data_IF_029969668619
#
_entry.id   IF_029969668619
#
_cell.length_a   1.000
_cell.length_b   1.000
_cell.length_c   1.000
_cell.angle_alpha   90.00
_cell.angle_beta   90.00
_cell.angle_gamma   90.00
#
_symmetry.space_group_name_H-M   'P 1'
#
loop_
_entity.id
_entity.type
_entity.pdbx_description
1 polymer ?
#
# COMPACT_ATOMS: atom_id res chain seq x y z
N UNK A 1 -40.37 14.54 -78.61
CA UNK A 1 -41.11 14.45 -77.34
C UNK A 1 -40.33 13.98 -76.55
N UNK A 2 -38.90 13.41 -76.56
CA UNK A 2 -38.49 12.91 -75.21
C UNK A 2 -37.84 13.42 -73.94
N UNK A 3 -37.25 14.80 -74.27
CA UNK A 3 -37.00 15.92 -73.52
C UNK A 3 -38.12 16.45 -72.36
N UNK A 4 -39.42 16.93 -72.76
CA UNK A 4 -39.96 17.64 -71.94
C UNK A 4 -40.41 16.26 -70.78
N UNK A 5 -40.14 15.18 -70.94
CA UNK A 5 -40.66 14.44 -69.82
C UNK A 5 -39.40 14.53 -69.00
N UNK A 6 -38.23 14.29 -69.63
CA UNK A 6 -36.85 14.34 -68.91
C UNK A 6 -36.79 15.41 -67.75
N UNK A 7 -36.86 16.49 -68.16
CA UNK A 7 -37.09 17.75 -67.63
C UNK A 7 -37.95 17.78 -66.22
N UNK A 8 -39.55 17.04 -66.64
CA UNK A 8 -40.38 16.94 -65.31
C UNK A 8 -39.54 16.08 -64.46
N UNK A 9 -39.46 14.84 -64.55
CA UNK A 9 -38.96 13.83 -63.88
C UNK A 9 -37.73 14.42 -62.94
N UNK A 10 -36.46 15.04 -63.57
CA UNK A 10 -35.37 15.55 -62.74
C UNK A 10 -35.78 16.34 -62.24
N UNK A 11 -37.11 17.22 -62.18
CA UNK A 11 -36.83 18.53 -61.54
C UNK A 11 -37.74 17.92 -60.30
N UNK A 12 -39.16 17.03 -60.35
CA UNK A 12 -39.64 16.36 -58.99
C UNK A 12 -38.22 15.60 -58.37
N UNK A 13 -37.50 15.14 -59.21
CA UNK A 13 -36.35 13.93 -58.29
C UNK A 13 -35.83 15.47 -57.55
N UNK A 14 -35.23 16.23 -57.80
CA UNK A 14 -34.69 17.63 -57.48
C UNK A 14 -35.43 17.95 -55.86
N UNK A 15 -36.68 18.28 -56.49
CA UNK A 15 -37.58 19.06 -55.07
C UNK A 15 -37.82 17.93 -54.23
N UNK A 16 -37.74 16.57 -54.24
CA UNK A 16 -37.69 15.36 -53.35
C UNK A 16 -36.82 15.66 -52.69
N UNK A 17 -35.40 15.79 -53.59
CA UNK A 17 -34.22 15.62 -52.65
C UNK A 17 -34.12 17.04 -51.62
N UNK A 18 -34.04 17.96 -51.84
CA UNK A 18 -34.73 19.21 -51.23
C UNK A 18 -35.63 19.02 -50.33
N UNK A 19 -36.47 18.72 -50.33
CA UNK A 19 -37.21 17.97 -49.28
C UNK A 19 -36.74 17.48 -47.92
N UNK A 20 -36.10 16.16 -48.64
CA UNK A 20 -35.41 15.50 -47.38
C UNK A 20 -34.55 15.18 -47.07
N UNK A 21 -33.42 16.21 -47.86
CA UNK A 21 -32.24 17.19 -47.49
C UNK A 21 -32.71 17.95 -46.12
N UNK A 22 -33.56 18.98 -46.32
CA UNK A 22 -33.87 19.71 -45.05
C UNK A 22 -35.09 19.37 -43.79
N UNK A 23 -35.62 17.89 -44.31
CA UNK A 23 -36.11 17.19 -43.42
C UNK A 23 -35.20 17.02 -42.23
N UNK A 24 -34.15 15.85 -43.24
CA UNK A 24 -33.15 15.68 -42.56
C UNK A 24 -32.16 16.73 -41.60
N UNK A 25 -31.72 17.73 -42.01
CA UNK A 25 -31.31 18.75 -41.09
C UNK A 25 -31.89 18.99 -40.26
N UNK A 26 -33.40 19.54 -40.39
CA UNK A 26 -34.34 20.18 -39.13
C UNK A 26 -33.96 18.73 -37.85
N UNK A 27 -34.14 17.28 -38.47
CA UNK A 27 -34.15 16.19 -37.52
C UNK A 27 -32.72 16.47 -36.79
N UNK A 28 -31.41 16.60 -37.23
CA UNK A 28 -30.54 16.60 -36.68
C UNK A 28 -30.57 17.61 -35.77
N UNK A 29 -30.83 18.83 -36.20
CA UNK A 29 -30.32 20.24 -35.18
C UNK A 29 -31.27 19.79 -34.13
N UNK A 30 -32.53 19.49 -34.54
CA UNK A 30 -34.08 19.05 -33.01
C UNK A 30 -33.20 17.53 -32.48
N UNK A 31 -32.39 16.96 -32.32
CA UNK A 31 -31.93 15.85 -31.94
C UNK A 31 -30.51 16.08 -31.22
N UNK A 32 -29.71 17.42 -32.00
CA UNK A 32 -28.56 17.89 -31.16
C UNK A 32 -28.55 18.85 -29.71
N UNK A 33 -30.58 19.26 -29.98
CA UNK A 33 -30.86 20.24 -29.15
C UNK A 33 -31.15 19.40 -27.69
N UNK A 34 -31.84 18.29 -27.93
CA UNK A 34 -32.37 17.60 -26.96
C UNK A 34 -31.40 17.10 -26.49
N UNK A 35 -30.18 16.00 -27.21
CA UNK A 35 -28.75 15.50 -26.68
C UNK A 35 -28.30 16.99 -25.85
N UNK A 36 -28.15 17.90 -26.39
CA UNK A 36 -27.23 18.84 -25.66
C UNK A 36 -28.25 18.70 -24.07
N UNK A 37 -29.58 19.31 -23.86
CA UNK A 37 -30.21 19.75 -22.82
C UNK A 37 -30.07 17.82 -21.80
N UNK A 38 -30.15 17.17 -22.44
CA UNK A 38 -30.01 15.78 -21.63
C UNK A 38 -28.31 15.65 -21.34
N UNK A 39 -27.30 16.14 -21.78
CA UNK A 39 -26.47 16.27 -21.45
C UNK A 39 -26.28 17.49 -19.89
N UNK A 40 -27.12 18.56 -20.36
CA UNK A 40 -27.16 19.29 -19.23
C UNK A 40 -27.20 18.93 -18.12
N UNK A 41 -28.73 18.14 -17.96
CA UNK A 41 -29.64 17.81 -17.02
C UNK A 41 -28.67 16.32 -16.38
N UNK A 42 -27.75 15.79 -17.33
CA UNK A 42 -27.58 14.63 -17.00
C UNK A 42 -25.87 15.27 -15.81
N UNK A 43 -25.51 16.53 -16.44
CA UNK A 43 -24.19 17.10 -15.85
C UNK A 43 -24.85 17.97 -14.44
N UNK A 44 -25.65 18.26 -14.60
CA UNK A 44 -26.41 18.89 -13.18
C UNK A 44 -26.54 17.30 -12.17
N UNK A 45 -27.02 16.67 -12.58
CA UNK A 45 -27.51 15.49 -11.99
C UNK A 45 -25.79 14.87 -11.57
N UNK A 46 -24.76 15.08 -11.63
CA UNK A 46 -23.70 14.50 -11.27
C UNK A 46 -23.17 15.04 -10.23
N UNK A 47 -23.46 16.59 -10.34
CA UNK A 47 -22.76 17.50 -9.57
C UNK A 47 -23.82 17.97 -8.33
N UNK A 48 -25.37 17.31 -8.65
CA UNK A 48 -25.71 16.83 -6.79
C UNK A 48 -25.80 15.78 -6.37
N UNK A 49 -25.53 14.93 -7.10
CA UNK A 49 -24.78 13.05 -6.30
C UNK A 49 -24.13 13.73 -5.39
N UNK A 50 -22.49 14.49 -6.10
CA UNK A 50 -21.13 14.77 -5.55
C UNK A 50 -21.75 15.68 -3.94
N UNK A 51 -22.45 16.42 -4.27
CA UNK A 51 -22.79 17.15 -3.32
C UNK A 51 -23.81 16.12 -1.97
N UNK A 52 -24.45 15.77 -2.45
CA UNK A 52 -24.52 14.79 -1.73
C UNK A 52 -23.87 13.78 -0.87
N UNK A 53 -23.13 13.04 -1.81
CA UNK A 53 -21.76 12.24 -0.97
C UNK A 53 -21.27 12.72 -0.03
N UNK A 54 -20.41 14.05 -0.43
CA UNK A 54 -20.26 15.22 0.65
C UNK A 54 -20.88 15.11 1.91
N UNK A 55 -22.34 15.55 1.71
CA UNK A 55 -23.07 15.59 2.66
C UNK A 55 -23.70 14.65 3.78
N UNK A 56 -23.22 13.24 2.87
CA UNK A 56 -22.94 11.99 3.77
C UNK A 56 -22.30 11.83 4.09
N UNK A 57 -21.08 11.86 4.04
CA UNK A 57 -19.70 11.77 4.30
C UNK A 57 -19.53 12.86 5.70
N UNK A 58 -20.26 13.59 5.63
CA UNK A 58 -20.12 14.74 6.81
C UNK A 58 -21.07 14.50 7.63
N UNK A 59 -22.28 13.96 7.66
CA UNK A 59 -23.34 13.17 8.26
C UNK A 59 -22.19 11.92 9.11
N UNK A 60 -22.07 11.06 8.79
CA UNK A 60 -21.13 9.74 8.82
C UNK A 60 -20.25 10.04 9.94
N UNK A 61 -19.36 11.00 9.63
CA UNK A 61 -17.98 12.06 10.42
C UNK A 61 -18.80 12.46 11.71
N UNK A 62 -20.22 13.09 11.60
CA UNK A 62 -20.94 13.70 12.71
C UNK A 62 -21.72 12.81 13.60
N UNK A 63 -21.95 11.75 13.25
CA UNK A 63 -22.74 10.56 13.92
C UNK A 63 -21.45 9.22 14.43
N UNK A 64 -20.69 9.25 13.96
CA UNK A 64 -19.15 8.61 14.80
C UNK A 64 -19.02 8.77 16.04
N UNK A 65 -19.07 8.41 17.45
CA UNK A 65 -18.76 9.24 18.97
C UNK A 65 -17.14 9.12 19.01
N UNK A 66 -16.46 8.23 18.01
CA UNK A 66 -14.57 8.97 18.04
C UNK A 66 -14.28 9.76 17.27
N UNK A 67 -13.54 10.85 17.62
CA UNK A 67 -13.78 11.72 16.86
C UNK A 67 -11.95 12.08 16.79
N UNK A 68 -11.33 12.25 15.58
CA UNK A 68 -9.59 11.68 15.56
C UNK A 68 -8.95 11.22 16.64
N UNK A 69 -9.13 10.05 15.94
CA UNK A 69 -8.11 8.40 16.93
C UNK A 69 -6.67 9.04 16.28
N UNK A 70 -6.07 8.87 17.27
CA UNK A 70 -4.44 8.94 16.66
C UNK A 70 -3.58 7.99 17.93
N UNK A 71 -2.42 7.79 16.70
CA UNK A 71 -1.59 6.45 17.37
C UNK A 71 -0.01 7.24 17.34
N UNK A 72 0.45 7.40 18.59
CA UNK A 72 1.46 7.62 18.70
C UNK A 72 2.35 6.33 19.12
N UNK A 73 3.94 5.63 18.63
CA UNK A 73 4.18 4.49 18.63
C UNK A 73 5.35 4.98 19.28
N UNK A 74 6.10 4.69 19.52
CA UNK A 74 7.93 4.13 20.30
C UNK A 74 7.87 3.07 20.49
N UNK A 75 9.67 2.37 20.64
CA UNK A 75 10.45 1.25 20.48
C UNK A 75 10.43 0.86 22.12
N UNK A 76 9.66 0.09 22.58
CA UNK A 76 10.38 -0.51 23.46
C UNK A 76 11.45 -2.05 23.86
N UNK A 77 12.23 -2.08 24.42
CA UNK A 77 13.10 -3.54 24.26
C UNK A 77 12.55 -4.21 25.13
N UNK A 78 12.11 -5.78 25.53
CA UNK A 78 11.75 -6.29 26.31
C UNK A 78 11.80 -7.67 25.86
N UNK A 79 12.90 -8.42 26.81
CA UNK A 79 13.36 -10.00 26.91
C UNK A 79 13.51 -10.54 25.20
N UNK A 80 14.93 -9.43 24.74
CA UNK A 80 15.42 -9.77 23.51
C UNK A 80 14.14 -9.42 21.76
N UNK A 81 12.83 -8.57 22.43
CA UNK A 81 12.46 -8.30 21.86
C UNK A 81 11.77 -7.33 21.48
N UNK A 82 11.74 -6.47 20.19
CA UNK A 82 11.36 -5.28 19.87
C UNK A 82 9.71 -5.29 19.87
N UNK A 83 9.04 -4.03 21.02
CA UNK A 83 7.83 -4.06 20.66
C UNK A 83 7.39 -2.74 20.42
N UNK A 84 6.49 -2.17 19.61
CA UNK A 84 6.08 -0.93 19.56
C UNK A 84 4.86 -0.40 21.02
N UNK A 85 5.61 -0.11 21.42
CA UNK A 85 5.11 0.92 22.24
C UNK A 85 3.70 1.98 22.19
N UNK A 86 2.99 1.65 22.00
CA UNK A 86 1.64 2.92 21.33
C UNK A 86 0.78 3.38 22.14
N UNK A 87 0.87 4.66 22.73
CA UNK A 87 -0.19 5.42 23.01
C UNK A 87 -1.03 5.56 22.25
N UNK A 88 -2.21 5.04 22.52
CA UNK A 88 -3.82 5.46 21.66
C UNK A 88 -4.43 6.68 22.42
N UNK A 89 -4.58 8.34 21.85
CA UNK A 89 -5.27 9.03 22.18
C UNK A 89 -6.40 9.01 21.51
N UNK A 90 -7.55 9.50 21.45
CA UNK A 90 -9.04 10.06 20.60
C UNK A 90 -9.81 10.69 21.36
N UNK A 91 -10.39 11.59 20.48
CA UNK A 91 -11.56 12.52 21.43
C UNK A 91 -13.18 11.91 21.69
N UNK A 92 -14.01 12.19 22.26
CA UNK A 92 -15.56 11.56 22.18
C UNK A 92 -15.96 12.92 21.86
N UNK A 93 -17.21 12.84 20.72
CA UNK A 93 -18.00 13.82 19.98
C UNK A 93 -19.64 13.78 21.06
N UNK A 94 -19.74 12.39 20.98
CA UNK A 94 -21.05 12.30 22.53
C UNK A 94 -20.38 12.02 23.64
N UNK A 95 -20.77 12.36 24.69
CA UNK A 95 -20.28 11.35 26.05
C UNK A 95 -21.94 11.13 26.58
N UNK A 96 -22.02 10.06 27.10
CA UNK A 96 -23.48 9.42 27.79
C UNK A 96 -22.43 8.73 28.94
N UNK A 97 -22.94 9.54 30.00
CA UNK A 97 -22.87 9.17 31.43
C UNK A 97 -23.02 7.26 31.51
N UNK A 98 -22.28 7.07 32.68
CA UNK A 98 -22.15 5.70 32.95
C UNK A 98 -21.21 4.67 31.63
N UNK A 99 -21.13 4.81 30.80
CA UNK A 99 -20.55 4.55 29.63
C UNK A 99 -19.59 3.38 29.89
N UNK A 100 -19.20 1.92 29.67
CA UNK A 100 -18.34 1.31 29.99
C UNK A 100 -17.16 1.52 28.78
N UNK A 101 -15.77 1.53 28.19
CA UNK A 101 -15.11 1.93 27.16
C UNK A 101 -14.13 1.07 27.01
N UNK A 102 -14.00 0.18 25.99
CA UNK A 102 -12.33 -0.73 25.87
C UNK A 102 -12.04 -0.87 24.47
N UNK A 103 -10.55 -0.60 24.89
CA UNK A 103 -10.00 -0.76 22.98
C UNK A 103 -9.91 -1.93 22.61
N UNK A 104 -10.36 -2.75 21.67
CA UNK A 104 -10.36 -3.66 21.37
C UNK A 104 -8.92 -3.75 20.47
N UNK A 105 -8.31 -4.79 20.04
CA UNK A 105 -6.90 -4.68 19.15
C UNK A 105 -6.67 -6.24 18.47
N UNK A 106 -6.71 -6.46 17.59
CA UNK A 106 -6.06 -7.93 16.76
C UNK A 106 -5.04 -7.81 15.77
N UNK A 107 -4.39 -8.71 15.87
CA UNK A 107 -3.50 -9.02 14.50
C UNK A 107 -4.61 -9.43 13.69
N UNK A 108 -4.54 -8.69 12.12
CA UNK A 108 -5.62 -8.73 11.19
C UNK A 108 -5.10 -10.23 10.38
N UNK A 109 -4.13 -11.60 10.75
CA UNK A 109 -4.22 -12.57 10.51
C UNK A 109 -5.12 -13.61 11.71
N UNK A 110 -5.69 -12.61 12.74
CA UNK A 110 -5.86 -13.28 13.98
C UNK A 110 -7.77 -12.96 14.21
N UNK A 111 -8.39 -14.31 14.24
CA UNK A 111 -10.12 -14.08 14.32
C UNK A 111 -9.96 -13.36 16.06
N UNK A 112 -9.23 -13.97 16.93
CA UNK A 112 -9.65 -12.94 18.28
C UNK A 112 -9.12 -11.79 19.10
N UNK A 113 -9.86 -11.22 19.20
CA UNK A 113 -10.00 -9.28 19.79
C UNK A 113 -9.58 -9.14 21.05
N UNK A 114 -8.15 -8.97 21.56
CA UNK A 114 -7.39 -8.87 22.12
C UNK A 114 -8.21 -7.30 23.18
N UNK A 115 -8.19 -7.35 24.90
CA UNK A 115 -9.05 -6.16 25.23
C UNK A 115 -7.84 -5.78 25.97
N UNK A 116 -7.99 -4.11 26.06
CA UNK A 116 -6.69 -3.53 26.50
C UNK A 116 -7.99 -2.12 27.16
N UNK A 117 -7.85 -1.68 28.51
CA UNK A 117 -8.61 -0.97 28.55
C UNK A 117 -8.26 0.56 28.30
N UNK A 118 -9.39 1.47 28.41
CA UNK A 118 -9.03 2.77 28.44
C UNK A 118 -9.54 3.75 29.48
N UNK A 119 -8.76 5.02 29.57
CA UNK A 119 -9.02 5.98 30.44
C UNK A 119 -9.76 6.99 29.48
N UNK A 120 -10.67 7.49 30.60
CA UNK A 120 -11.73 8.25 29.90
C UNK A 120 -11.62 9.87 31.11
N UNK A 121 -10.74 10.38 30.05
CA UNK A 121 -10.46 11.92 31.14
C UNK A 121 -11.00 13.37 30.04
N UNK A 122 -12.14 13.43 31.16
CA UNK A 122 -12.33 15.04 29.92
C UNK A 122 -13.10 14.82 28.97
N UNK A 123 -13.74 13.65 28.33
CA UNK A 123 -14.47 13.59 26.88
C UNK A 123 -12.90 13.00 26.28
N UNK A 124 -11.96 12.59 26.50
CA UNK A 124 -10.67 12.19 25.83
C UNK A 124 -10.56 10.62 26.35
N UNK A 125 -10.15 10.13 25.51
CA UNK A 125 -9.96 8.49 25.55
C UNK A 125 -8.21 8.14 25.49
N UNK A 126 -7.61 7.83 26.22
CA UNK A 126 -6.49 7.04 26.43
C UNK A 126 -5.78 5.93 26.66
N UNK A 127 -5.59 5.09 26.34
CA UNK A 127 -4.65 3.94 26.35
C UNK A 127 -3.00 3.94 26.18
N UNK A 128 -2.84 3.29 26.64
CA UNK A 128 -0.90 2.49 26.56
C UNK A 128 -1.04 0.80 26.37
N UNK A 129 -0.41 0.22 25.30
CA UNK A 129 -0.73 -1.04 24.86
C UNK A 129 1.01 -1.03 24.33
N UNK A 130 1.60 -2.23 24.36
CA UNK A 130 2.69 -2.85 23.83
C UNK A 130 2.81 -3.90 22.52
N UNK A 131 2.53 -3.62 21.41
CA UNK A 131 2.85 -4.40 20.11
C UNK A 131 4.01 -5.31 19.63
N UNK A 132 3.93 -6.42 19.37
CA UNK A 132 5.03 -6.88 18.26
C UNK A 132 4.74 -6.58 16.69
N UNK A 133 5.64 -5.98 15.62
CA UNK A 133 5.82 -5.47 14.43
C UNK A 133 5.65 -6.45 13.91
N UNK A 134 5.02 -7.65 13.94
CA UNK A 134 5.09 -8.61 12.68
C UNK A 134 3.78 -8.55 12.01
N UNK A 135 2.55 -8.01 12.56
CA UNK A 135 2.21 -7.65 11.45
C UNK A 135 0.83 -5.88 11.25
N UNK A 136 0.27 -5.92 10.72
CA UNK A 136 -0.73 -5.00 10.63
C UNK A 136 -2.39 -5.12 11.92
N UNK A 137 -2.90 -4.10 12.80
CA UNK A 137 -3.71 -4.35 13.79
C UNK A 137 -4.48 -3.91 13.26
N UNK A 138 -5.83 -4.39 13.64
CA UNK A 138 -7.12 -3.68 12.89
C UNK A 138 -7.28 -3.23 14.73
N UNK A 139 -8.06 -2.37 14.87
CA UNK A 139 -8.48 -1.81 16.48
C UNK A 139 -9.52 -1.39 16.11
N UNK A 140 -10.92 -1.73 17.60
CA UNK A 140 -12.20 -1.06 17.33
C UNK A 140 -12.35 -0.56 18.48
N UNK A 141 -13.10 0.52 19.14
CA UNK A 141 -13.77 0.63 20.39
C UNK A 141 -15.09 0.13 20.66
N UNK A 142 -15.36 -0.45 21.97
CA UNK A 142 -16.23 -1.32 22.55
C UNK A 142 -16.52 -0.14 23.59
N UNK A 143 -18.24 -0.23 23.49
CA UNK A 143 -19.16 0.80 24.28
C UNK A 143 -20.14 -0.05 24.77
N UNK A 144 -20.21 0.19 26.48
CA UNK A 144 -21.29 -0.67 27.00
C UNK A 144 -21.94 0.30 27.23
N UNK A 145 -23.60 -0.13 27.25
CA UNK A 145 -24.25 1.11 27.68
C UNK A 145 -25.68 0.41 28.27
N UNK A 146 -26.29 0.32 29.47
CA UNK A 146 -27.71 -0.61 29.97
C UNK A 146 -27.95 -1.41 28.69
N UNK A 147 -27.09 -2.21 28.59
CA UNK A 147 -27.46 -3.48 28.17
C UNK A 147 -26.97 -3.57 26.79
N UNK A 148 -26.74 -2.99 25.50
CA UNK A 148 -26.31 -2.68 24.75
C UNK A 148 -24.85 -2.37 24.54
N UNK A 149 -24.37 -3.14 23.51
CA UNK A 149 -23.01 -2.90 23.13
C UNK A 149 -22.87 -2.29 21.64
N UNK A 150 -21.86 -1.31 21.58
CA UNK A 150 -21.67 -0.59 20.40
C UNK A 150 -20.29 -0.94 20.18
N UNK A 151 -19.64 -1.16 18.61
CA UNK A 151 -18.02 -1.11 17.87
C UNK A 151 -18.32 0.20 17.28
N UNK A 152 -17.00 0.67 17.12
CA UNK A 152 -16.32 2.01 16.12
C UNK A 152 -15.30 1.27 16.07
N UNK A 153 -14.75 1.38 14.28
CA UNK A 153 -13.93 0.70 13.98
C UNK A 153 -13.14 1.78 13.63
N UNK A 154 -11.56 1.46 13.92
CA UNK A 154 -10.30 2.74 14.07
C UNK A 154 -9.71 2.77 12.81
N UNK A 155 -9.14 3.25 12.64
CA UNK A 155 -7.40 3.15 11.42
C UNK A 155 -6.84 2.09 12.15
N UNK A 156 -6.34 1.39 11.10
CA UNK A 156 -5.65 0.22 11.26
C UNK A 156 -3.93 1.00 11.54
N UNK A 157 -3.60 0.51 12.65
CA UNK A 157 -2.42 0.78 13.18
C UNK A 157 -1.41 -0.19 12.05
N UNK A 158 -0.82 -0.08 11.38
CA UNK A 158 0.58 -0.62 10.62
C UNK A 158 2.08 -0.47 11.70
N UNK A 159 2.53 -1.22 12.03
CA UNK A 159 3.71 -1.38 12.51
C UNK A 159 4.50 -2.04 11.64
N UNK A 160 4.04 -3.00 10.65
CA UNK A 160 5.33 -3.98 10.18
C UNK A 160 6.08 -2.81 9.18
N UNK A 161 5.15 -1.80 8.49
CA UNK A 161 5.67 -0.99 7.42
C UNK A 161 6.28 0.17 7.81
N UNK A 162 6.31 0.40 9.20
CA UNK A 162 6.93 1.26 10.14
C UNK A 162 8.49 0.77 10.56
N UNK A 163 8.61 -0.43 10.35
CA UNK A 163 9.85 -1.46 10.75
C UNK A 163 10.78 -1.30 9.11
N UNK A 164 9.89 -1.84 8.17
CA UNK A 164 10.45 -1.88 6.97
C UNK A 164 10.95 -1.05 6.27
N UNK A 165 10.65 0.20 6.29
CA UNK A 165 10.98 1.69 6.04
C UNK A 165 12.40 1.68 6.70
N UNK A 166 12.64 1.22 7.55
CA UNK A 166 14.10 1.15 8.11
C UNK A 166 15.65 0.70 7.50
N UNK A 167 15.01 -0.50 6.34
CA UNK A 167 16.02 -0.99 5.39
C UNK A 167 15.50 -0.30 4.16
N UNK A 168 16.15 0.19 3.42
CA UNK A 168 16.14 0.22 1.88
C UNK A 168 17.34 -0.97 1.45
N UNK A 169 16.88 -1.87 0.77
CA UNK A 169 17.19 -3.05 -0.24
C UNK A 169 16.83 -2.96 -1.98
N UNK A 170 18.10 -2.75 -2.55
CA UNK A 170 18.00 -3.20 -3.43
C UNK A 170 19.13 -4.32 -4.22
N UNK A 171 18.28 -4.84 -5.02
CA UNK A 171 19.23 -5.79 -5.99
C UNK A 171 19.67 -5.63 -7.29
N UNK A 172 20.37 -5.71 -8.15
CA UNK A 172 20.84 -4.60 -9.51
C UNK A 172 20.90 -6.07 -10.15
N UNK A 173 20.84 -6.51 -11.22
CA UNK A 173 21.30 -7.36 -12.17
C UNK A 173 21.57 -6.80 -13.25
N UNK A 174 23.00 -6.91 -13.50
CA UNK A 174 23.67 -5.72 -14.12
C UNK A 174 23.68 -6.70 -15.60
N UNK A 175 24.06 -7.70 -15.80
CA UNK A 175 24.31 -8.53 -17.02
C UNK A 175 24.36 -9.90 -16.94
N UNK A 176 23.31 -10.51 -17.84
CA UNK A 176 23.46 -12.37 -17.83
C UNK A 176 24.12 -12.30 -19.71
N UNK A 177 25.21 -13.13 -19.37
CA UNK A 177 26.06 -13.87 -20.37
C UNK A 177 26.55 -14.97 -20.63
N UNK A 178 25.50 -15.93 -21.53
CA UNK A 178 25.18 -16.90 -21.47
C UNK A 178 25.18 -17.43 -20.22
N UNK A 179 24.89 -18.56 -19.91
CA UNK A 179 24.90 -19.03 -18.11
C UNK A 179 25.25 -18.22 -16.77
N UNK A 180 25.93 -17.22 -17.31
CA UNK A 180 26.65 -16.00 -16.00
C UNK A 180 26.02 -15.26 -15.93
N UNK A 181 25.38 -15.02 -14.46
CA UNK A 181 24.80 -13.95 -14.34
C UNK A 181 25.87 -13.10 -13.59
N UNK A 182 25.79 -11.70 -13.00
CA UNK A 182 26.63 -10.49 -12.56
C UNK A 182 25.44 -9.70 -11.98
N UNK A 183 25.40 -9.34 -10.77
CA UNK A 183 24.36 -8.95 -9.72
C UNK A 183 24.72 -8.32 -8.43
N UNK A 184 24.69 -7.11 -8.34
CA UNK A 184 25.00 -6.27 -6.89
C UNK A 184 23.83 -6.24 -5.82
N UNK A 185 24.01 -6.79 -4.52
CA UNK A 185 22.96 -6.90 -3.81
C UNK A 185 23.07 -5.28 -2.82
N UNK A 186 22.18 -4.43 -2.33
CA UNK A 186 23.01 -3.31 -1.71
C UNK A 186 21.91 -3.25 -0.51
N UNK A 187 22.23 -3.26 1.25
CA UNK A 187 21.18 -2.60 2.15
C UNK A 187 22.10 -1.49 2.70
N UNK A 188 20.76 -0.83 2.97
CA UNK A 188 21.36 0.62 3.67
C UNK A 188 20.02 0.66 5.01
N UNK A 189 20.67 0.69 6.07
CA UNK A 189 19.77 0.65 7.46
C UNK A 189 20.13 2.16 7.99
N UNK A 190 18.94 2.71 7.78
CA UNK A 190 18.85 4.31 8.16
C UNK A 190 19.09 4.54 9.45
N UNK A 191 19.59 5.53 10.43
CA UNK A 191 19.33 5.54 11.69
C UNK A 191 18.07 5.99 11.96
N UNK A 192 18.08 5.15 13.47
CA UNK A 192 16.51 5.01 13.80
C UNK A 192 16.88 5.36 15.38
N UNK A 193 15.51 5.56 15.60
CA UNK A 193 15.47 5.82 17.43
C UNK A 193 15.21 4.79 17.70
N UNK A 194 15.82 3.49 16.77
CA UNK A 194 14.93 2.05 17.16
C UNK A 194 15.92 1.15 17.66
N UNK A 195 17.42 1.42 17.58
CA UNK A 195 18.62 1.18 17.76
C UNK A 195 18.90 -0.26 17.00
N UNK A 196 18.17 -0.86 16.16
CA UNK A 196 17.99 -1.78 15.24
C UNK A 196 19.26 -2.22 15.06
N UNK A 197 19.83 -3.23 14.31
CA UNK A 197 21.03 -3.76 13.84
C UNK A 197 20.51 -4.99 13.11
N UNK A 198 21.19 -5.13 12.11
CA UNK A 198 21.44 -6.30 11.34
C UNK A 198 22.41 -7.24 11.47
N UNK A 199 21.48 -8.57 11.82
CA UNK A 199 22.29 -9.89 12.84
C UNK A 199 22.56 -10.69 11.53
N UNK A 200 21.95 -11.34 10.19
CA UNK A 200 22.12 -11.46 9.12
C UNK A 200 21.72 -10.81 8.04
N UNK A 201 21.88 -11.13 6.54
CA UNK A 201 21.83 -11.04 5.10
C UNK A 201 22.14 -11.71 4.35
N UNK A 202 21.12 -12.45 3.81
CA UNK A 202 21.48 -13.40 2.88
C UNK A 202 21.13 -12.97 1.47
N UNK A 203 21.52 -13.29 0.60
CA UNK A 203 21.12 -13.29 -0.72
C UNK A 203 20.89 -14.72 -1.18
N UNK A 204 19.81 -14.81 -1.71
CA UNK A 204 19.27 -16.33 -2.43
C UNK A 204 19.18 -15.80 -3.92
N UNK A 205 20.02 -17.01 -4.44
CA UNK A 205 19.84 -17.10 -6.09
C UNK A 205 18.90 -18.32 -6.56
N UNK A 206 18.11 -18.46 -7.19
CA UNK A 206 17.65 -19.49 -7.65
C UNK A 206 17.26 -19.54 -8.84
N UNK A 207 17.01 -21.01 -9.72
CA UNK A 207 16.54 -21.08 -10.92
C UNK A 207 15.12 -22.35 -11.45
N UNK A 208 14.54 -21.44 -11.75
CA UNK A 208 12.81 -22.24 -11.25
C UNK A 208 12.64 -22.68 -10.13
N UNK A 209 12.21 -21.86 -9.23
CA UNK A 209 12.39 -21.58 -8.20
C UNK A 209 13.29 -22.93 -7.17
N UNK A 210 14.10 -23.19 -7.96
CA UNK A 210 15.39 -24.34 -6.99
C UNK A 210 16.00 -23.59 -6.74
N UNK A 211 16.50 -23.19 -5.15
CA UNK A 211 18.13 -22.74 -4.46
C UNK A 211 19.36 -23.17 -5.70
N UNK A 212 19.80 -22.35 -5.98
CA UNK A 212 21.27 -22.70 -6.72
C UNK A 212 22.33 -21.90 -5.80
N UNK A 213 22.30 -21.05 -4.99
CA UNK A 213 23.25 -20.44 -4.41
C UNK A 213 22.34 -19.54 -3.03
N UNK A 214 23.45 -19.34 -2.18
CA UNK A 214 23.09 -18.59 -0.98
C UNK A 214 25.07 -17.98 -0.45
N UNK A 215 24.37 -16.43 -0.85
CA UNK A 215 25.49 -15.32 -0.28
C UNK A 215 25.34 -14.65 0.64
N UNK A 216 26.43 -14.87 1.75
CA UNK A 216 26.05 -13.91 2.95
C UNK A 216 26.78 -12.37 2.78
N UNK A 217 25.84 -11.90 3.28
CA UNK A 217 25.56 -10.20 2.62
C UNK A 217 26.69 -9.16 3.46
N UNK A 218 26.91 -9.85 4.66
CA UNK A 218 27.07 -9.26 6.42
C UNK A 218 28.49 -9.59 6.43
N UNK A 219 28.66 -11.26 5.98
CA UNK A 219 29.76 -11.78 6.61
C UNK A 219 31.36 -11.51 5.90
N UNK A 220 32.59 -11.24 6.63
CA UNK A 220 33.62 -11.01 6.15
C UNK A 220 34.33 -11.77 5.32
N UNK A 221 34.75 -11.06 4.21
CA UNK A 221 35.86 -12.00 3.11
C UNK A 221 37.15 -11.80 3.33
N UNK A 222 37.83 -12.64 3.93
CA UNK A 222 39.51 -13.02 4.47
C UNK A 222 39.93 -12.10 2.96
N UNK A 223 40.59 -11.24 2.62
CA UNK A 223 41.80 -10.44 2.10
C UNK A 223 42.62 -9.21 2.96
N UNK A 224 43.29 -9.83 3.25
CA UNK A 224 44.54 -9.06 3.74
C UNK A 224 44.15 -8.38 4.98
N UNK A 225 44.33 -8.82 6.35
CA UNK A 225 44.94 -7.73 7.30
C UNK A 225 44.29 -6.39 8.19
N UNK A 226 42.81 -6.26 7.42
CA UNK A 226 42.25 -5.25 8.27
C UNK A 226 41.09 -5.73 8.33
N UNK A 227 39.78 -6.19 9.44
CA UNK A 227 38.35 -6.62 9.61
C UNK A 227 37.55 -5.58 9.36
N UNK A 228 37.34 -5.75 7.85
CA UNK A 228 36.25 -4.33 8.12
C UNK A 228 35.03 -5.16 7.43
N UNK A 229 33.71 -5.08 7.05
CA UNK A 229 32.75 -5.68 6.51
C UNK A 229 32.79 -5.27 4.87
N UNK A 230 32.75 -6.22 3.97
CA UNK A 230 32.57 -5.34 2.50
C UNK A 230 32.24 -3.55 1.83
N UNK A 231 32.85 -3.09 2.17
CA UNK A 231 32.88 -1.84 2.69
C UNK A 231 31.59 -0.99 3.07
N UNK A 232 31.76 -0.98 4.46
CA UNK A 232 31.22 -0.19 5.39
C UNK A 232 31.27 1.47 5.06
N UNK A 233 30.78 1.91 4.25
CA UNK A 233 30.96 3.00 3.98
C UNK A 233 29.95 3.83 5.36
N UNK A 234 30.61 4.28 6.51
CA UNK A 234 30.30 5.03 7.30
C UNK A 234 29.67 6.17 7.03
N UNK A 235 28.51 6.33 6.74
CA UNK A 235 27.75 8.10 6.04
C UNK A 235 27.29 7.90 7.37
N UNK A 236 27.32 9.59 7.76
CA UNK A 236 26.84 9.63 9.61
C UNK A 236 25.13 9.54 9.58
N UNK A 237 24.49 9.28 8.91
CA UNK A 237 23.07 8.86 8.70
C UNK A 237 23.20 7.76 8.40
N UNK A 238 23.58 6.60 8.44
CA UNK A 238 22.98 5.17 7.50
C UNK A 238 24.29 4.47 7.89
N UNK A 239 23.88 2.79 8.16
CA UNK A 239 24.88 1.73 7.95
C UNK A 239 24.83 1.09 6.03
N UNK A 240 25.68 0.57 5.65
CA UNK A 240 25.43 0.24 3.98
C UNK A 240 25.97 -0.69 3.98
N UNK A 241 25.77 -2.37 3.40
CA UNK A 241 26.01 -3.31 3.51
C UNK A 241 26.33 -3.11 1.72
N UNK A 242 27.16 -3.90 0.79
CA UNK A 242 26.95 -4.41 -0.46
C UNK A 242 27.88 -5.87 -0.79
N UNK A 243 27.08 -6.34 -1.39
CA UNK A 243 27.81 -7.55 -2.29
C UNK A 243 27.50 -7.31 -4.41
N UNK A 244 29.17 -7.69 -4.71
CA UNK A 244 28.50 -7.65 -6.11
C UNK A 244 29.48 -8.97 -6.24
N UNK A 245 28.75 -9.91 -6.86
CA UNK A 245 28.95 -11.47 -7.35
C UNK A 245 28.61 -11.76 -8.80
N UNK A 246 29.34 -12.64 -9.26
CA UNK A 246 28.97 -13.27 -10.36
C UNK A 246 28.62 -15.07 -10.26
N UNK A 247 27.50 -15.44 -10.47
CA UNK A 247 27.36 -16.92 -10.40
C UNK A 247 27.37 -17.50 -11.89
N UNK A 248 27.30 -18.66 -11.67
CA UNK A 248 27.69 -19.41 -13.00
C UNK A 248 26.40 -20.49 -12.76
N UNK A 249 25.09 -20.60 -13.52
CA UNK A 249 24.59 -21.65 -13.61
C UNK A 249 24.97 -23.10 -14.49
N UNK A 250 25.28 -23.95 -13.86
CA UNK A 250 26.44 -25.04 -14.64
C UNK A 250 25.40 -25.74 -14.79
N UNK A 251 25.72 -26.62 -15.71
CA UNK A 251 24.59 -27.67 -15.93
C UNK A 251 23.20 -27.80 -16.54
N UNK A 252 22.65 -26.53 -16.60
CA UNK A 252 21.26 -26.09 -17.09
C UNK A 252 21.64 -25.78 -18.73
N UNK A 253 20.81 -26.96 -19.11
CA UNK A 253 20.87 -27.02 -20.75
C UNK A 253 19.51 -25.68 -21.05
N UNK A 254 19.20 -25.06 -21.82
CA UNK A 254 18.07 -24.51 -22.47
C UNK A 254 17.96 -23.38 -21.31
N UNK A 255 19.05 -22.87 -21.31
CA UNK A 255 19.13 -21.61 -19.93
C UNK A 255 17.91 -20.45 -20.52
N UNK A 256 17.51 -19.88 -19.44
CA UNK A 256 16.65 -18.80 -19.82
C UNK A 256 16.39 -18.02 -18.80
N UNK A 257 17.48 -16.64 -18.56
CA UNK A 257 17.58 -15.61 -17.87
C UNK A 257 15.80 -15.31 -17.14
N UNK A 258 14.95 -15.38 -17.47
CA UNK A 258 13.39 -14.88 -17.13
C UNK A 258 13.48 -16.17 -16.06
N UNK A 259 13.96 -17.14 -15.59
CA UNK A 259 13.58 -17.91 -14.61
C UNK A 259 14.62 -18.09 -13.26
N UNK A 260 15.99 -17.05 -13.37
CA UNK A 260 16.19 -16.60 -12.27
C UNK A 260 15.35 -15.30 -11.46
N UNK A 261 15.61 -15.93 -10.52
CA UNK A 261 14.99 -14.90 -8.96
C UNK A 261 16.18 -15.00 -8.17
N UNK A 262 16.41 -13.83 -7.56
CA UNK A 262 17.59 -13.36 -6.08
C UNK A 262 16.27 -13.00 -5.57
N UNK A 263 16.38 -13.67 -4.49
CA UNK A 263 15.77 -12.83 -2.79
C UNK A 263 16.74 -12.61 -2.38
N UNK A 264 16.47 -11.24 -1.04
CA UNK A 264 17.46 -10.95 -0.14
C UNK A 264 16.48 -11.03 1.32
N UNK A 265 17.10 -12.21 1.96
CA UNK A 265 16.62 -11.99 3.58
C UNK A 265 17.28 -11.77 4.74
N UNK A 266 16.68 -10.53 5.20
CA UNK A 266 17.48 -9.68 6.28
C UNK A 266 17.15 -10.68 7.96
N UNK A 267 17.42 -10.43 9.04
CA UNK A 267 17.26 -10.85 9.97
C UNK A 267 17.85 -10.10 11.05
N UNK A 268 17.47 -8.86 11.62
CA UNK A 268 17.89 -7.83 12.74
C UNK A 268 18.13 -9.04 13.61
N UNK A 269 18.53 -8.15 15.11
CA UNK A 269 19.33 -8.44 16.29
C UNK A 269 18.15 -9.20 17.65
N UNK A 270 16.99 -8.64 17.13
CA UNK A 270 15.42 -8.88 17.08
C UNK A 270 15.19 -10.39 16.65
N UNK A 271 15.46 -10.42 15.47
CA UNK A 271 14.67 -12.29 15.07
C UNK A 271 13.63 -11.41 14.13
N UNK A 272 13.44 -10.28 14.02
CA UNK A 272 12.84 -10.49 12.85
C UNK A 272 13.55 -10.07 11.39
N UNK A 273 12.63 -10.86 10.88
CA UNK A 273 13.12 -11.38 9.19
C UNK A 273 12.27 -10.36 8.38
N UNK A 274 12.82 -10.13 7.23
CA UNK A 274 12.67 -9.12 5.66
C UNK A 274 12.96 -9.37 4.85
N UNK A 275 11.98 -10.21 4.19
CA UNK A 275 12.27 -10.85 2.77
C UNK A 275 12.41 -9.88 1.26
N UNK A 276 12.50 -9.78 0.42
CA UNK A 276 12.42 -9.09 -0.96
C UNK A 276 13.18 -10.01 -2.01
N UNK A 277 11.72 -9.56 -2.93
CA UNK A 277 12.02 -10.97 -4.01
C UNK A 277 12.11 -10.31 -4.95
N UNK A 278 13.53 -10.16 -6.73
CA UNK A 278 13.56 -9.57 -6.89
C UNK A 278 13.29 -10.57 -8.75
N UNK A 279 12.64 -10.09 -9.52
CA UNK A 279 12.50 -10.91 -10.94
C UNK A 279 12.63 -10.46 -11.72
#
# INVERSE_FOLDING_TARGET
MKDKHYNTFTMIGLIALICLSTYLSYKVVHLNRESRALYDTVHELAYRVEALSEQIDQLEKKDQRVQNANYNVTTVEKAETILGSIQFTAKLNKITENQKITLLYRPSSSSEWLKQPIVVNEGHLESKFELPYTDDYELQIMFEQEGETFYETLPNLDLHTKLDHMFSRHINMHKVTGNKMEFDAQIVLFQSDFGVKLDSALCHIYYKDQLQKTYDVIQETEAGTQKEPQLQMEHQDADFWFINKSYAFENINDFNPENIRIELLLTDTFGNTYLTNFE
#
